data_IF_346339330114
#
_entry.id   IF_346339330114
#
_cell.length_a   1.000
_cell.length_b   1.000
_cell.length_c   1.000
_cell.angle_alpha   90.00
_cell.angle_beta   90.00
_cell.angle_gamma   90.00
#
_symmetry.space_group_name_H-M   'P 1'
#
loop_
_entity.id
_entity.type
_entity.pdbx_description
1 polymer ?
#
# COMPACT_ATOMS: atom_id res chain seq x y z
N UNK A 1 -5.12 -14.08 19.74
CA UNK A 1 -6.54 -13.96 19.29
C UNK A 1 -5.81 -14.00 17.39
N UNK A 2 -6.38 -14.96 16.80
CA UNK A 2 -5.86 -14.89 15.13
C UNK A 2 -6.52 -14.06 14.52
N UNK A 3 -6.68 -12.64 14.10
CA UNK A 3 -7.55 -12.02 13.49
C UNK A 3 -7.42 -12.62 12.07
N UNK A 4 -7.81 -13.46 11.42
CA UNK A 4 -7.79 -13.68 9.83
C UNK A 4 -8.00 -12.27 8.92
N UNK A 5 -7.37 -11.38 8.56
CA UNK A 5 -6.69 -10.12 7.87
C UNK A 5 -7.99 -10.68 7.07
N UNK A 6 -9.07 -10.32 6.37
CA UNK A 6 -10.06 -10.39 5.07
C UNK A 6 -9.05 -9.95 4.23
N UNK A 7 -7.98 -10.73 3.70
CA UNK A 7 -7.49 -9.96 2.60
C UNK A 7 -7.21 -10.90 1.89
N UNK A 8 -7.69 -10.50 0.59
CA UNK A 8 -7.54 -11.65 -1.07
C UNK A 8 -6.35 -11.23 -1.70
N UNK A 9 -5.61 -11.89 -2.70
CA UNK A 9 -4.54 -11.43 -2.89
C UNK A 9 -5.27 -11.13 -4.39
N UNK A 10 -4.75 -9.83 -4.75
CA UNK A 10 -4.66 -9.58 -6.36
C UNK A 10 -3.19 -9.31 -7.15
N UNK A 11 -3.42 -10.37 -8.29
CA UNK A 11 -1.79 -10.10 -9.19
C UNK A 11 -1.44 -8.40 -9.44
N UNK A 12 -0.27 -8.03 -9.48
CA UNK A 12 -0.15 -7.16 -9.89
C UNK A 12 1.34 -7.27 -10.58
N UNK A 13 1.62 -6.76 -11.94
CA UNK A 13 2.86 -6.45 -12.98
C UNK A 13 4.11 -6.42 -11.89
N UNK A 14 5.09 -6.65 -12.52
CA UNK A 14 6.32 -6.54 -12.00
C UNK A 14 6.64 -5.00 -11.66
N UNK A 15 6.50 -4.22 -12.88
CA UNK A 15 6.47 -2.77 -13.12
C UNK A 15 5.56 -1.82 -11.62
N UNK A 16 4.68 -2.75 -11.02
CA UNK A 16 3.54 -2.09 -10.48
C UNK A 16 4.39 -2.30 -9.49
N UNK A 17 4.51 -3.72 -8.76
CA UNK A 17 5.72 -3.61 -7.28
C UNK A 17 6.73 -3.13 -7.08
N UNK A 18 7.39 -2.62 -8.71
CA UNK A 18 8.54 -1.88 -8.34
C UNK A 18 8.27 -0.08 -7.85
N UNK A 19 7.12 0.29 -8.55
CA UNK A 19 6.56 1.55 -8.46
C UNK A 19 5.89 1.63 -7.00
N UNK A 20 5.52 0.73 -6.17
CA UNK A 20 5.09 0.15 -4.53
C UNK A 20 6.04 0.61 -4.31
N UNK A 21 7.36 -0.39 -4.25
CA UNK A 21 8.95 -0.30 -3.45
C UNK A 21 9.08 1.12 -3.45
N UNK A 22 9.47 1.78 -4.56
CA UNK A 22 9.84 3.05 -4.85
C UNK A 22 9.12 3.58 -3.79
N UNK A 23 7.82 4.06 -4.02
CA UNK A 23 6.67 4.82 -2.49
C UNK A 23 6.86 4.31 -1.60
N UNK A 24 6.90 2.64 -1.00
CA UNK A 24 7.77 2.54 0.11
C UNK A 24 8.71 3.74 0.77
N UNK A 25 9.60 3.61 0.17
CA UNK A 25 11.09 4.13 0.13
C UNK A 25 10.99 5.36 0.93
N UNK A 26 10.03 6.36 -0.41
CA UNK A 26 10.00 7.66 0.05
C UNK A 26 9.59 7.70 0.86
N UNK A 27 8.47 6.58 1.51
CA UNK A 27 7.89 7.33 2.82
C UNK A 27 8.88 6.52 4.09
N UNK A 28 9.48 5.59 3.87
CA UNK A 28 10.93 5.45 4.78
C UNK A 28 11.53 6.63 5.50
N UNK A 29 11.94 7.15 4.53
CA UNK A 29 12.42 8.99 4.37
C UNK A 29 11.71 10.07 5.34
N UNK A 30 10.46 9.75 5.09
CA UNK A 30 9.67 10.93 5.56
C UNK A 30 9.52 10.73 7.62
N UNK A 31 9.24 9.09 7.82
CA UNK A 31 9.23 8.62 9.06
C UNK A 31 9.55 8.99 10.20
N UNK A 32 9.48 10.27 10.96
CA UNK A 32 10.12 11.10 12.13
C UNK A 32 10.37 9.55 13.37
N UNK A 33 9.13 8.95 13.42
CA UNK A 33 9.39 7.12 14.46
C UNK A 33 10.14 6.14 14.00
N UNK A 34 10.20 6.38 12.63
CA UNK A 34 11.60 5.45 11.66
C UNK A 34 10.25 3.76 11.70
N UNK A 35 9.12 4.37 11.98
CA UNK A 35 8.22 3.31 11.38
C UNK A 35 8.01 3.44 9.56
N UNK A 36 8.13 2.12 8.89
CA UNK A 36 8.20 2.01 7.77
C UNK A 36 6.86 1.17 7.53
N UNK A 37 6.22 1.70 6.98
CA UNK A 37 4.52 1.02 6.42
C UNK A 37 5.17 -0.28 5.30
N UNK A 38 4.83 -1.57 5.51
CA UNK A 38 4.62 -2.57 4.87
C UNK A 38 4.39 -2.40 3.13
N UNK A 39 4.77 -2.80 1.99
CA UNK A 39 4.28 -3.14 1.01
C UNK A 39 3.04 -3.34 0.65
N UNK A 40 2.59 -4.26 1.70
CA UNK A 40 0.95 -4.31 1.84
C UNK A 40 0.20 -3.01 1.92
N UNK A 41 0.58 -2.46 2.94
CA UNK A 41 -0.32 -0.93 3.50
C UNK A 41 -0.04 -0.39 2.67
N UNK A 42 0.91 -0.22 1.99
CA UNK A 42 1.96 0.75 0.61
C UNK A 42 0.58 0.78 -0.30
N UNK A 43 0.79 -0.77 -0.63
CA UNK A 43 -0.90 -0.97 -1.83
C UNK A 43 -2.19 -0.72 -1.47
N UNK A 44 -2.49 -1.12 0.17
CA UNK A 44 -4.05 -1.17 0.57
C UNK A 44 -4.57 0.24 0.39
N UNK A 45 -3.21 1.35 0.85
CA UNK A 45 -3.50 3.14 0.94
C UNK A 45 -3.62 3.32 -0.52
N UNK A 46 -2.54 2.61 -1.33
CA UNK A 46 -3.13 3.44 -3.24
C UNK A 46 -4.72 3.28 -3.40
N UNK A 47 -4.91 2.07 -3.31
CA UNK A 47 -5.63 1.14 -4.00
C UNK A 47 -7.25 1.92 -3.20
N UNK A 48 -7.04 1.90 -1.73
CA UNK A 48 -7.92 2.98 -1.07
C UNK A 48 -8.58 4.12 -1.64
N UNK A 49 -7.53 4.47 -1.60
CA UNK A 49 -7.66 6.35 -2.23
C UNK A 49 -7.89 6.57 -3.59
N UNK A 50 -7.78 5.71 -4.59
CA UNK A 50 -7.85 5.17 -5.71
C UNK A 50 -9.42 4.98 -5.58
N UNK A 51 -10.03 3.85 -5.31
CA UNK A 51 -11.59 3.52 -5.20
C UNK A 51 -11.94 4.68 -4.79
N UNK A 52 -11.53 5.60 -3.19
CA UNK A 52 -12.13 6.70 -2.99
C UNK A 52 -12.69 7.81 -4.13
N UNK A 53 -11.68 7.94 -4.85
CA UNK A 53 -11.99 9.01 -5.75
C UNK A 53 -12.63 8.94 -6.84
N UNK A 54 -12.76 7.64 -7.30
CA UNK A 54 -13.77 6.78 -8.09
C UNK A 54 -15.43 6.69 -8.22
N UNK A 55 -15.25 6.94 -6.54
CA UNK A 55 -16.93 6.78 -5.86
C UNK A 55 -17.39 8.57 -5.82
N UNK A 56 -16.64 9.51 -6.24
CA UNK A 56 -17.00 10.76 -5.97
C UNK A 56 -17.10 11.42 -7.22
N UNK A 57 -17.11 10.55 -8.28
CA UNK A 57 -17.38 10.96 -9.41
C UNK A 57 -18.45 10.66 -9.81
#
# INVERSE_FOLDING_TARGET
>A
MNRKSNTQAVLLTRDQVEALRHLQERERGRSEFGITPSIHEVARGLVDSALKTLRKG
#
